data_IF_280035175766
#
_entry.id   IF_280035175766
#
_cell.length_a   1.000
_cell.length_b   1.000
_cell.length_c   1.000
_cell.angle_alpha   90.00
_cell.angle_beta   90.00
_cell.angle_gamma   90.00
#
_symmetry.space_group_name_H-M   'P 1'
#
loop_
_entity.id
_entity.type
_entity.pdbx_description
1 polymer ?
#
# COMPACT_ATOMS: atom_id res chain seq x y z
N UNK A 1 -4.50 -19.75 -25.75
CA UNK A 1 -5.28 -19.60 -23.89
C UNK A 1 -4.69 -20.57 -23.32
N UNK A 2 -4.36 -20.59 -22.14
CA UNK A 2 -3.78 -21.33 -20.88
C UNK A 2 -4.92 -21.91 -20.15
N UNK A 3 -5.24 -22.67 -20.09
CA UNK A 3 -6.66 -23.70 -19.52
C UNK A 3 -6.11 -23.05 -18.12
N UNK A 4 -7.13 -23.00 -17.46
CA UNK A 4 -7.40 -22.69 -15.88
C UNK A 4 -6.65 -23.59 -14.93
N UNK A 5 -7.56 -24.71 -15.37
CA UNK A 5 -7.09 -26.31 -15.05
C UNK A 5 -6.01 -27.13 -15.74
N UNK A 6 -4.85 -27.49 -15.78
CA UNK A 6 -4.70 -27.78 -14.59
C UNK A 6 -3.19 -26.35 -14.00
N UNK A 7 -2.79 -25.63 -15.17
CA UNK A 7 -1.54 -24.83 -15.14
C UNK A 7 -1.91 -23.45 -14.27
N UNK A 8 -2.95 -22.75 -14.33
CA UNK A 8 -2.98 -21.52 -13.79
C UNK A 8 -3.09 -22.21 -11.84
N UNK A 9 -4.41 -22.92 -11.48
CA UNK A 9 -4.61 -23.24 -10.22
C UNK A 9 -3.00 -24.04 -9.51
N UNK A 10 -2.29 -24.61 -10.53
CA UNK A 10 -0.99 -25.18 -10.29
C UNK A 10 -0.34 -23.61 -9.08
N UNK A 11 -0.28 -22.74 -10.12
CA UNK A 11 0.96 -22.00 -10.18
C UNK A 11 0.10 -21.12 -8.37
N UNK A 12 -1.13 -21.01 -8.60
CA UNK A 12 -1.72 -19.98 -7.33
C UNK A 12 -1.56 -21.17 -6.16
N UNK A 13 -1.69 -22.28 -6.01
CA UNK A 13 -1.31 -23.15 -5.29
C UNK A 13 0.40 -22.74 -4.46
N UNK A 14 1.24 -22.99 -5.48
CA UNK A 14 2.47 -22.48 -5.22
C UNK A 14 2.54 -20.97 -4.88
N UNK A 15 1.82 -20.03 -5.49
CA UNK A 15 1.99 -18.66 -4.65
C UNK A 15 1.60 -18.67 -3.51
N UNK A 16 0.38 -18.97 -3.14
CA UNK A 16 -0.32 -19.29 -1.43
C UNK A 16 0.87 -20.23 -0.49
N UNK A 17 1.37 -20.78 -1.29
CA UNK A 17 2.36 -21.74 -0.40
C UNK A 17 3.83 -20.77 0.20
N UNK A 18 4.12 -19.64 -0.91
CA UNK A 18 5.46 -19.16 -0.65
C UNK A 18 4.87 -17.80 0.56
N UNK A 19 3.38 -17.45 0.21
CA UNK A 19 3.04 -16.83 1.24
C UNK A 19 2.94 -17.50 2.79
N UNK A 20 2.52 -18.19 2.78
CA UNK A 20 1.85 -18.87 4.00
C UNK A 20 3.28 -19.74 4.39
N UNK A 21 4.30 -20.24 3.59
CA UNK A 21 6.05 -19.97 4.41
C UNK A 21 5.85 -18.79 5.09
N UNK A 22 5.69 -17.50 4.62
CA UNK A 22 6.17 -16.07 5.25
C UNK A 22 5.62 -15.75 6.35
N UNK A 23 3.96 -16.27 6.20
CA UNK A 23 3.26 -15.86 7.08
C UNK A 23 3.88 -16.59 8.56
N UNK A 24 3.72 -17.94 8.35
CA UNK A 24 4.14 -18.51 9.53
C UNK A 24 5.65 -18.06 10.30
N UNK A 25 6.59 -17.72 8.90
CA UNK A 25 7.94 -17.40 9.57
C UNK A 25 8.06 -16.15 10.52
N UNK A 26 6.97 -15.30 10.27
CA UNK A 26 6.90 -14.02 10.89
C UNK A 26 5.79 -14.29 12.39
N UNK A 27 4.97 -15.16 12.09
CA UNK A 27 4.21 -15.65 13.51
C UNK A 27 4.31 -15.89 14.51
N UNK A 28 5.54 -16.92 14.23
CA UNK A 28 6.25 -17.93 14.75
C UNK A 28 7.49 -17.23 15.49
N UNK A 29 8.21 -16.80 14.76
CA UNK A 29 9.68 -16.32 14.85
C UNK A 29 9.86 -14.87 15.17
N UNK A 30 9.00 -13.99 15.16
CA UNK A 30 8.64 -12.32 15.31
C UNK A 30 9.45 -11.95 14.25
N UNK A 31 10.41 -12.58 13.52
CA UNK A 31 11.14 -11.91 12.30
C UNK A 31 11.71 -10.07 12.38
N UNK A 32 10.26 -9.40 12.12
CA UNK A 32 10.46 -8.46 11.93
C UNK A 32 9.69 -7.88 12.96
N UNK A 33 9.97 -6.88 14.12
CA UNK A 33 8.68 -5.76 14.82
C UNK A 33 7.27 -5.52 13.73
N UNK A 34 6.65 -5.85 13.31
CA UNK A 34 5.31 -5.33 13.17
C UNK A 34 4.32 -4.72 13.81
N UNK A 35 4.51 -4.66 15.37
CA UNK A 35 3.22 -3.89 16.34
C UNK A 35 4.02 -2.89 17.22
N UNK A 36 3.61 -1.51 17.56
CA UNK A 36 4.62 -0.76 18.41
C UNK A 36 4.69 -1.44 19.99
N UNK A 37 5.56 -1.46 20.73
CA UNK A 37 5.79 -1.73 22.11
C UNK A 37 4.80 -1.15 22.67
N UNK A 38 4.07 0.32 23.15
CA UNK A 38 2.72 0.96 23.61
C UNK A 38 2.12 0.55 23.62
N UNK A 39 1.25 -0.81 22.49
CA UNK A 39 0.30 -1.42 22.51
C UNK A 39 0.15 -2.23 23.44
N UNK A 40 1.34 -2.53 23.82
CA UNK A 40 1.29 -3.52 25.27
C UNK A 40 0.83 -2.93 26.93
N UNK A 41 0.75 -1.64 26.65
CA UNK A 41 0.20 -0.78 28.35
C UNK A 41 -1.10 -0.71 27.94
N UNK A 42 -1.70 -0.80 29.33
CA UNK A 42 -3.47 -0.99 29.19
C UNK A 42 -3.77 0.35 29.15
N UNK A 43 -4.65 1.05 28.31
CA UNK A 43 -5.27 2.05 27.69
C UNK A 43 -5.73 3.28 28.87
N UNK A 44 -4.75 4.63 29.07
CA UNK A 44 -5.14 5.26 29.83
C UNK A 44 -6.01 6.58 28.51
N UNK A 45 -6.87 7.10 29.64
CA UNK A 45 -7.88 7.87 28.61
C UNK A 45 -7.06 9.60 29.07
N UNK A 46 -6.46 9.79 30.17
CA UNK A 46 -5.86 11.13 30.13
C UNK A 46 -4.48 10.87 29.93
N UNK A 47 -4.00 10.32 29.25
CA UNK A 47 -2.38 10.13 28.53
C UNK A 47 -2.25 9.45 27.69
N UNK A 48 -1.73 10.25 26.60
CA UNK A 48 -1.56 10.31 25.20
C UNK A 48 0.44 9.70 25.22
N UNK A 49 1.10 8.76 25.00
CA UNK A 49 2.15 8.29 24.98
C UNK A 49 2.86 9.70 23.75
N UNK A 50 4.41 9.59 24.15
CA UNK A 50 5.12 10.23 23.80
C UNK A 50 5.04 10.89 22.31
N UNK A 51 5.43 9.19 21.90
CA UNK A 51 5.69 8.97 20.52
C UNK A 51 4.67 8.06 19.87
N UNK A 52 3.57 8.72 19.68
CA UNK A 52 2.48 8.10 19.19
C UNK A 52 2.74 7.63 17.97
N UNK A 53 2.52 7.14 17.06
CA UNK A 53 2.96 6.13 15.97
C UNK A 53 1.72 5.36 15.71
N UNK A 54 0.95 5.26 14.47
CA UNK A 54 0.25 4.57 14.08
C UNK A 54 0.76 3.07 13.02
N UNK A 55 0.15 1.89 12.72
CA UNK A 55 0.44 1.04 12.54
C UNK A 55 1.34 1.41 11.06
N UNK A 56 2.52 0.33 10.65
CA UNK A 56 3.53 0.68 9.64
C UNK A 56 2.35 0.98 8.28
N UNK A 57 1.36 0.29 7.64
CA UNK A 57 0.95 0.23 6.42
C UNK A 57 -0.14 1.26 6.97
N UNK A 58 0.02 2.31 7.80
CA UNK A 58 -0.83 3.93 7.61
C UNK A 58 -0.08 4.91 8.01
N UNK A 59 1.18 4.69 7.97
CA UNK A 59 2.51 5.78 7.67
C UNK A 59 2.50 6.43 6.67
N UNK A 60 2.21 5.72 5.56
CA UNK A 60 2.00 7.04 3.93
C UNK A 60 1.08 7.75 4.21
N UNK A 61 -0.39 7.29 5.18
CA UNK A 61 -1.35 8.59 4.98
C UNK A 61 -1.05 9.24 5.95
N UNK A 62 -0.49 9.13 7.55
CA UNK A 62 -0.07 9.96 8.12
C UNK A 62 0.85 10.70 7.91
N UNK A 63 1.61 10.34 7.34
CA UNK A 63 2.96 11.62 6.41
C UNK A 63 1.89 12.54 5.91
N UNK A 64 0.84 12.23 4.64
CA UNK A 64 0.32 12.89 4.31
C UNK A 64 -0.43 14.08 5.01
N UNK A 65 -1.04 13.54 5.98
CA UNK A 65 -2.01 14.29 6.66
C UNK A 65 -1.23 15.07 7.30
N UNK A 66 0.28 14.97 8.29
CA UNK A 66 1.27 15.66 8.82
C UNK A 66 1.79 16.89 8.23
N UNK A 67 2.05 16.32 6.82
CA UNK A 67 2.57 17.25 5.99
C UNK A 67 1.78 18.53 5.65
N UNK A 68 0.45 18.69 5.82
CA UNK A 68 -0.54 19.62 5.20
C UNK A 68 -0.40 20.51 6.45
N UNK A 69 -0.33 21.75 6.62
CA UNK A 69 -0.50 22.85 8.22
C UNK A 69 -2.03 23.05 8.09
N UNK A 70 -2.77 22.00 8.06
CA UNK A 70 -4.43 22.64 7.68
C UNK A 70 -5.25 21.41 7.79
N UNK A 71 -5.75 21.09 9.13
CA UNK A 71 -6.87 19.60 9.38
C UNK A 71 -7.47 19.59 7.95
N UNK A 72 -8.49 20.49 7.41
CA UNK A 72 -9.62 19.99 6.78
C UNK A 72 -9.06 19.20 5.36
N UNK A 73 -7.56 20.84 4.85
CA UNK A 73 -6.59 20.05 3.47
C UNK A 73 -6.23 18.93 3.82
N UNK A 74 -5.75 18.33 4.84
CA UNK A 74 -5.30 17.48 4.93
C UNK A 74 -5.61 16.05 5.04
N UNK A 75 -7.26 16.15 5.20
CA UNK A 75 -8.06 15.01 5.28
C UNK A 75 -8.59 14.96 3.74
N UNK A 76 -8.71 15.99 3.22
CA UNK A 76 -9.05 15.94 1.71
C UNK A 76 -8.05 15.03 0.93
N UNK A 77 -6.97 15.55 1.03
CA UNK A 77 -5.96 15.37 0.25
C UNK A 77 -5.52 13.56 0.64
N UNK A 78 -5.40 12.99 1.88
CA UNK A 78 -5.17 11.85 2.09
C UNK A 78 -6.38 10.95 1.38
N UNK A 79 -7.70 11.13 1.53
CA UNK A 79 -9.21 10.86 0.97
C UNK A 79 -8.91 10.80 -0.62
N UNK A 80 -8.49 12.06 -0.94
CA UNK A 80 -8.23 11.98 -3.08
C UNK A 80 -6.82 10.86 -3.07
N UNK A 81 -5.92 10.61 -2.71
CA UNK A 81 -5.19 10.00 -3.15
C UNK A 81 -5.91 8.42 -3.01
N UNK A 82 -6.76 7.84 -2.09
CA UNK A 82 -7.22 6.61 -2.52
C UNK A 82 -8.46 6.99 -3.77
N UNK A 83 -9.06 7.60 -3.57
CA UNK A 83 -9.89 8.51 -4.84
C UNK A 83 -9.43 8.10 -6.05
N UNK A 84 -8.23 8.22 -6.42
CA UNK A 84 -7.13 8.75 -7.63
C UNK A 84 -6.51 7.32 -7.68
N UNK A 85 -6.90 6.45 -6.91
CA UNK A 85 -6.23 4.97 -7.62
C UNK A 85 -7.37 4.02 -7.76
N UNK A 86 -8.89 4.79 -7.58
CA UNK A 86 -9.83 3.98 -7.73
C UNK A 86 -10.04 4.85 -9.14
N UNK A 87 -10.02 5.74 -9.12
CA UNK A 87 -9.98 6.35 -10.35
C UNK A 87 -9.30 5.82 -12.00
N UNK A 88 -7.95 5.44 -11.27
CA UNK A 88 -7.37 4.82 -12.33
C UNK A 88 -7.66 3.58 -12.91
N UNK A 89 -7.77 2.61 -11.43
CA UNK A 89 -8.44 1.48 -12.09
C UNK A 89 -9.41 1.77 -13.52
N UNK A 90 -10.92 2.45 -12.94
CA UNK A 90 -11.57 2.99 -13.98
C UNK A 90 -11.38 3.14 -15.57
N UNK A 91 -10.10 4.22 -15.89
CA UNK A 91 -9.78 4.20 -16.54
C UNK A 91 -9.87 3.66 -17.95
N UNK A 92 -9.87 2.32 -17.80
CA UNK A 92 -9.52 1.22 -19.17
C UNK A 92 -11.50 1.00 -19.50
N UNK A 93 -12.52 1.74 -18.98
CA UNK A 93 -13.59 1.79 -19.29
C UNK A 93 -14.39 3.10 -19.94
N UNK A 94 -13.57 3.76 -19.96
CA UNK A 94 -13.59 5.74 -20.43
C UNK A 94 -13.09 6.23 -21.54
N UNK A 95 -12.09 5.37 -22.21
CA UNK A 95 -12.33 5.66 -23.78
C UNK A 95 -11.23 4.25 -24.39
N UNK A 96 -11.39 4.14 -25.57
CA UNK A 96 -10.82 3.70 -26.79
C UNK A 96 -9.49 4.03 -26.72
N UNK A 97 -9.35 5.41 -27.04
CA UNK A 97 -8.25 6.44 -26.70
C UNK A 97 -7.19 6.39 -25.77
N UNK A 98 -7.66 6.39 -24.92
CA UNK A 98 -6.77 5.43 -23.65
C UNK A 98 -5.63 4.60 -24.16
N UNK A 99 -6.11 3.67 -24.21
CA UNK A 99 -5.49 2.29 -24.72
C UNK A 99 -4.23 2.58 -25.92
N UNK A 100 -4.92 3.78 -26.30
CA UNK A 100 -3.83 4.27 -27.64
C UNK A 100 -2.09 4.39 -26.92
N UNK A 101 -2.55 5.50 -25.78
CA UNK A 101 -1.53 5.44 -25.10
C UNK A 101 -0.61 4.44 -24.75
N UNK A 102 -1.30 3.31 -23.49
CA UNK A 102 -0.78 2.30 -23.33
C UNK A 102 -0.18 1.03 -24.45
N UNK A 103 -0.36 1.28 -25.53
CA UNK A 103 -0.36 0.82 -26.78
C UNK A 103 1.80 1.16 -27.05
N UNK A 104 2.07 2.47 -26.64
CA UNK A 104 3.35 2.98 -27.21
C UNK A 104 4.24 2.70 -26.12
N UNK A 105 4.67 1.47 -25.77
CA UNK A 105 5.93 0.90 -25.42
C UNK A 105 6.20 0.73 -23.57
N UNK A 106 5.92 -0.88 -23.47
CA UNK A 106 6.28 -1.26 -22.50
C UNK A 106 7.84 -0.74 -21.19
N UNK A 107 8.73 0.12 -22.20
CA UNK A 107 9.45 0.65 -21.74
C UNK A 107 9.62 2.32 -20.89
N UNK A 108 8.90 2.59 -21.15
CA UNK A 108 8.58 4.29 -20.79
C UNK A 108 7.68 4.05 -19.56
N UNK A 109 6.81 3.05 -19.51
CA UNK A 109 5.86 3.26 -18.27
C UNK A 109 5.81 2.42 -16.72
N UNK A 110 7.62 1.65 -17.01
CA UNK A 110 8.42 1.38 -15.78
C UNK A 110 8.67 2.68 -14.53
N UNK A 111 8.87 3.84 -15.64
CA UNK A 111 9.46 5.07 -15.20
C UNK A 111 8.61 5.65 -14.19
N UNK A 112 7.57 5.62 -14.71
CA UNK A 112 6.44 6.70 -13.67
C UNK A 112 5.79 5.21 -12.55
N UNK A 113 5.62 4.21 -13.06
CA UNK A 113 5.44 3.21 -11.33
C UNK A 113 6.60 3.11 -10.88
N UNK A 114 8.09 3.11 -10.93
CA UNK A 114 8.79 3.00 -9.94
C UNK A 114 8.74 4.78 -9.24
N UNK A 115 8.95 5.88 -9.66
CA UNK A 115 8.54 6.90 -9.18
C UNK A 115 7.27 6.69 -8.18
N UNK A 116 6.15 6.17 -8.60
CA UNK A 116 4.76 5.71 -8.11
C UNK A 116 5.41 4.81 -6.96
N UNK A 117 5.95 4.16 -6.84
CA UNK A 117 6.87 3.02 -5.83
C UNK A 117 7.78 3.61 -4.74
N UNK A 118 8.66 4.36 -5.46
CA UNK A 118 9.48 5.50 -4.58
C UNK A 118 9.27 6.36 -4.04
N UNK A 119 8.04 6.95 -4.23
CA UNK A 119 7.23 7.94 -3.51
C UNK A 119 6.52 7.20 -2.46
N UNK A 120 5.94 6.21 -2.41
CA UNK A 120 5.07 5.27 -1.66
C UNK A 120 6.39 5.23 -0.51
N UNK A 121 7.36 4.46 -0.45
CA UNK A 121 8.29 4.25 0.26
C UNK A 121 9.05 5.07 1.29
N UNK A 122 9.07 6.64 -0.04
CA UNK A 122 9.49 7.35 0.61
C UNK A 122 8.19 8.45 1.68
N UNK A 123 7.25 7.99 1.75
CA UNK A 123 6.07 8.66 2.41
C UNK A 123 5.98 7.07 3.68
N UNK A 124 6.07 5.94 3.40
CA UNK A 124 6.31 4.53 4.66
C UNK A 124 7.52 5.55 5.52
N UNK A 125 8.54 5.89 4.94
CA UNK A 125 9.76 6.38 5.71
C UNK A 125 9.37 7.53 6.57
N UNK A 126 8.55 8.60 6.18
CA UNK A 126 9.00 10.12 6.79
C UNK A 126 7.31 9.93 7.74
N UNK A 127 6.42 8.47 7.55
CA UNK A 127 5.52 8.77 8.71
C UNK A 127 5.42 8.23 9.93
#
# INVERSE_FOLDING_TARGET
KIPFYPSLLCLDIKGFNNVLVLFLAQSLFGILPLSHPDNAIPVDRYATPLHIVPEWYFLPFYAMLKTIPNKTAGLLVMLASLQILFLLAEQRNLTTLIQFKFAFGAREYSLPIIWFICSFYALLWIG
#
